data_IF_786437011866
#
_entry.id   IF_786437011866
#
_cell.length_a   1.000
_cell.length_b   1.000
_cell.length_c   1.000
_cell.angle_alpha   90.00
_cell.angle_beta   90.00
_cell.angle_gamma   90.00
#
_symmetry.space_group_name_H-M   'P 1'
#
loop_
_entity.id
_entity.type
_entity.pdbx_description
1 polymer ?
#
# COMPACT_ATOMS: atom_id res chain seq x y z
N UNK A 1 -3.86 14.66 1.88
CA UNK A 1 -5.24 14.16 2.63
C UNK A 1 -5.56 12.99 2.81
N UNK A 2 -5.70 12.30 3.68
CA UNK A 2 -6.55 11.06 3.72
C UNK A 2 -7.65 10.74 4.06
N UNK A 3 -8.60 9.69 3.69
CA UNK A 3 -10.26 9.69 3.82
C UNK A 3 -9.94 8.11 3.85
N UNK A 4 -9.67 7.69 4.76
CA UNK A 4 -8.92 6.12 5.03
C UNK A 4 -9.87 5.10 5.67
N UNK A 5 -11.14 6.01 6.32
CA UNK A 5 -12.21 4.73 7.38
C UNK A 5 -13.30 4.42 6.31
N UNK A 6 -13.41 4.57 5.07
CA UNK A 6 -14.71 3.88 4.64
C UNK A 6 -14.05 3.42 3.52
N UNK A 7 -14.78 2.35 2.62
CA UNK A 7 -15.16 1.27 1.68
C UNK A 7 -14.71 2.55 0.16
N UNK A 8 -13.44 2.56 -0.29
CA UNK A 8 -12.60 3.53 -1.37
C UNK A 8 -12.32 4.51 -0.83
N UNK A 9 -11.45 4.31 0.51
CA UNK A 9 -10.82 5.68 1.02
C UNK A 9 -9.23 5.33 0.61
N UNK A 10 -8.38 6.34 0.49
CA UNK A 10 -7.49 6.44 -0.02
C UNK A 10 -6.37 6.99 0.60
N UNK A 11 -5.14 6.59 1.21
CA UNK A 11 -3.69 6.28 1.81
C UNK A 11 -2.76 6.65 1.28
N UNK A 12 -2.45 8.02 1.29
CA UNK A 12 -1.19 8.55 0.19
C UNK A 12 0.34 8.14 1.31
N UNK A 13 1.32 7.67 1.34
CA UNK A 13 2.15 7.46 2.21
C UNK A 13 3.36 7.51 1.79
N UNK A 14 3.70 9.02 2.14
CA UNK A 14 4.72 9.60 1.64
C UNK A 14 6.04 9.88 2.57
N UNK A 15 7.49 9.39 2.33
CA UNK A 15 8.95 9.14 3.24
C UNK A 15 10.46 8.63 2.36
N UNK A 16 11.09 8.84 3.13
CA UNK A 16 12.50 8.29 2.53
C UNK A 16 12.60 6.80 2.09
N UNK A 17 13.62 6.35 2.06
CA UNK A 17 13.39 4.64 1.64
C UNK A 17 13.87 4.20 2.99
N UNK A 18 13.30 2.85 3.13
CA UNK A 18 13.59 2.46 4.58
C UNK A 18 12.39 3.54 5.67
N UNK A 19 11.52 4.61 5.65
CA UNK A 19 10.90 4.94 6.15
C UNK A 19 9.65 4.54 6.79
N UNK A 20 9.10 3.19 6.59
CA UNK A 20 8.52 1.96 7.09
C UNK A 20 7.18 1.73 6.40
N UNK A 21 7.15 2.65 5.14
CA UNK A 21 6.05 2.99 4.64
C UNK A 21 5.48 1.28 4.33
N UNK A 22 6.28 0.54 3.84
CA UNK A 22 5.83 -0.66 3.34
C UNK A 22 5.04 -2.09 5.03
N UNK A 23 5.83 -1.62 5.84
CA UNK A 23 5.70 -2.12 7.29
C UNK A 23 4.33 -1.46 7.56
N UNK A 24 4.01 -0.03 7.33
CA UNK A 24 2.31 -0.07 7.59
C UNK A 24 1.52 -0.28 6.47
N UNK A 25 1.87 -0.43 5.18
CA UNK A 25 0.66 -1.24 5.00
C UNK A 25 0.57 -2.77 5.50
N UNK A 26 1.99 -3.39 5.88
CA UNK A 26 1.59 -4.65 6.18
C UNK A 26 0.46 -4.75 7.59
N UNK A 27 0.52 -3.72 8.52
CA UNK A 27 -0.22 -2.99 9.56
C UNK A 27 -1.67 -3.07 9.25
N UNK A 28 -1.80 -2.24 8.06
CA UNK A 28 -3.40 -2.49 7.55
C UNK A 28 -3.86 -3.19 7.07
N UNK A 29 -2.97 -4.16 6.41
CA UNK A 29 -3.64 -5.38 5.75
C UNK A 29 -4.14 -6.86 6.76
N UNK A 30 -3.37 -6.70 8.23
CA UNK A 30 -3.55 -7.25 8.83
C UNK A 30 -4.81 -6.81 9.61
N UNK A 31 -5.02 -5.84 9.83
CA UNK A 31 -6.51 -4.93 10.43
C UNK A 31 -7.47 -5.52 9.29
N UNK A 32 -7.02 -5.71 8.39
CA UNK A 32 -8.12 -5.81 7.14
C UNK A 32 -8.39 -7.89 6.89
N UNK A 33 -7.79 -8.29 7.72
CA UNK A 33 -7.61 -9.61 7.70
C UNK A 33 -7.39 -10.13 6.20
N UNK A 34 -6.05 -9.43 5.68
CA UNK A 34 -5.67 -10.06 4.95
C UNK A 34 -4.52 -11.66 4.67
N UNK A 35 -5.08 -12.97 4.14
CA UNK A 35 -4.52 -13.68 4.79
C UNK A 35 -3.06 -13.71 3.60
N UNK A 36 -1.84 -14.07 3.92
CA UNK A 36 -0.39 -14.02 3.63
C UNK A 36 0.16 -12.59 3.61
N UNK A 37 1.42 -12.87 3.61
CA UNK A 37 2.37 -11.69 3.87
C UNK A 37 2.20 -10.32 2.33
N UNK A 38 2.19 -8.91 2.65
CA UNK A 38 2.09 -7.92 1.78
C UNK A 38 3.66 -7.61 2.17
N UNK A 39 4.17 -7.67 0.36
CA UNK A 39 5.71 -7.60 0.16
C UNK A 39 5.36 -5.84 -0.56
N UNK A 40 6.29 -5.87 -0.35
CA UNK A 40 6.65 -3.95 -1.95
C UNK A 40 6.54 -4.64 -2.80
N UNK A 41 5.61 -3.54 -3.61
CA UNK A 41 5.39 -4.03 -5.23
C UNK A 41 6.73 -3.60 -5.95
N UNK A 42 8.17 -4.37 -5.66
CA UNK A 42 8.79 -3.22 -5.92
C UNK A 42 9.05 -4.03 -7.70
N UNK A 43 8.74 -4.72 -8.17
CA UNK A 43 8.28 -5.22 -9.79
C UNK A 43 7.17 -4.77 -10.60
N UNK A 44 5.82 -4.57 -9.69
CA UNK A 44 4.27 -5.10 -10.49
C UNK A 44 4.27 -3.16 -9.46
N UNK A 45 3.47 -2.41 -10.29
CA UNK A 45 3.08 -1.34 -9.96
C UNK A 45 2.42 -1.14 -8.77
N UNK A 46 1.25 -2.44 -8.52
CA UNK A 46 0.46 -2.37 -8.19
C UNK A 46 0.34 -3.94 -7.54
N UNK A 47 0.29 -3.86 -6.12
CA UNK A 47 -0.59 -5.82 -5.57
C UNK A 47 -1.59 -5.03 -5.19
N UNK A 48 -2.89 -6.30 -5.18
CA UNK A 48 -4.14 -6.43 -4.66
C UNK A 48 -4.31 -7.72 -3.41
N UNK A 49 -4.43 -7.43 -2.08
CA UNK A 49 -5.10 -8.36 -1.31
C UNK A 49 -6.54 -8.21 -0.95
N UNK A 50 -6.72 -9.21 -0.73
CA UNK A 50 -7.99 -10.02 -0.28
C UNK A 50 -8.25 -10.00 1.22
N UNK A 51 -8.67 -9.24 1.60
CA UNK A 51 -9.56 -9.27 3.13
C UNK A 51 -11.16 -9.05 4.07
N UNK A 52 -11.55 -8.24 4.61
CA UNK A 52 -12.52 -7.73 4.86
C UNK A 52 -12.85 -6.88 3.56
N UNK A 53 -11.92 -5.88 3.62
CA UNK A 53 -12.14 -4.88 2.46
C UNK A 53 -10.61 -5.78 1.67
N UNK A 54 -11.00 -5.45 0.07
CA UNK A 54 -9.74 -5.38 -1.23
C UNK A 54 -8.83 -4.16 -0.58
N UNK A 55 -7.41 -4.29 -0.70
CA UNK A 55 -6.57 -3.69 -0.23
C UNK A 55 -5.81 -3.60 -1.62
N UNK A 56 -5.84 -2.62 -2.53
CA UNK A 56 -4.69 -2.07 -2.93
C UNK A 56 -3.58 -1.90 -2.96
N UNK A 57 -2.23 -2.19 -2.87
CA UNK A 57 -0.94 -1.76 -2.71
C UNK A 57 -0.44 -1.04 -4.07
N UNK A 58 0.04 0.11 -4.03
CA UNK A 58 0.96 1.02 -5.17
C UNK A 58 1.85 1.72 -4.58
N UNK A 59 3.02 1.33 -5.68
CA UNK A 59 4.15 1.77 -4.66
C UNK A 59 4.96 2.44 -6.34
N UNK A 60 4.43 3.98 -6.38
CA UNK A 60 5.34 4.53 -7.29
C UNK A 60 7.08 4.92 -7.11
N UNK A 61 7.77 4.41 -6.03
CA UNK A 61 9.19 4.82 -6.34
C UNK A 61 9.93 4.68 -7.45
N UNK A 62 9.44 3.80 -8.59
CA UNK A 62 10.38 3.61 -9.86
C UNK A 62 9.36 4.65 -10.97
N UNK A 63 8.67 5.57 -10.74
CA UNK A 63 7.86 6.28 -11.58
C UNK A 63 9.00 7.33 -11.71
N UNK A 64 9.71 6.61 -13.36
CA UNK A 64 11.07 8.27 -13.38
C UNK A 64 9.93 9.82 -13.81
N UNK A 65 10.11 10.88 -13.17
CA UNK A 65 9.84 11.87 -13.77
C UNK A 65 10.34 11.83 -15.21
N UNK A 66 9.53 11.61 -16.06
CA UNK A 66 9.26 11.93 -18.03
C UNK A 66 9.92 13.51 -17.63
N UNK A 67 11.10 13.64 -18.43
CA UNK A 67 11.05 15.12 -18.27
C UNK A 67 10.80 16.00 -18.63
#
# INVERSE_FOLDING_TARGET
MVNGERPGGVFLLTGELGAGKTCLTQGIALGLGVEGYVRSPTFVLMTRHQGRLTLNHVDLYRMEKCC
#
